data_IF_260527618335
#
_entry.id   IF_260527618335
#
_cell.length_a   1.000
_cell.length_b   1.000
_cell.length_c   1.000
_cell.angle_alpha   90.00
_cell.angle_beta   90.00
_cell.angle_gamma   90.00
#
_symmetry.space_group_name_H-M   'P 1'
#
loop_
_entity.id
_entity.type
_entity.pdbx_description
1 polymer ?
#
# COMPACT_ATOMS: atom_id res chain seq x y z
N UNK A 1 -0.34 -28.04 -24.52
CA UNK A 1 0.11 -27.16 -22.79
C UNK A 1 -1.08 -28.11 -22.52
N UNK A 2 -0.60 -29.32 -21.41
CA UNK A 2 -1.69 -29.87 -20.48
C UNK A 2 -1.88 -28.95 -19.81
N UNK A 3 -3.01 -29.06 -19.25
CA UNK A 3 -4.25 -27.88 -18.08
C UNK A 3 -3.67 -29.89 -17.00
N UNK A 4 -3.25 -29.22 -16.02
CA UNK A 4 -2.93 -30.03 -14.61
C UNK A 4 -4.49 -29.96 -13.76
N UNK A 5 -5.36 -30.86 -13.61
CA UNK A 5 -6.42 -30.65 -12.96
C UNK A 5 -5.80 -30.24 -11.40
N UNK A 6 -6.79 -29.05 -11.49
CA UNK A 6 -6.46 -28.79 -9.90
C UNK A 6 -7.81 -30.15 -9.05
N UNK A 7 -6.87 -30.80 -7.84
CA UNK A 7 -8.08 -31.78 -7.22
C UNK A 7 -9.34 -31.14 -6.83
N UNK A 8 -9.96 -32.24 -6.52
CA UNK A 8 -11.24 -31.99 -6.62
C UNK A 8 -12.23 -31.89 -5.03
N UNK A 9 -10.98 -32.07 -4.77
CA UNK A 9 -10.83 -31.99 -3.16
C UNK A 9 -9.80 -30.99 -2.28
N UNK A 10 -9.81 -30.16 -2.65
CA UNK A 10 -8.87 -29.06 -2.01
C UNK A 10 -9.60 -28.49 -1.02
N UNK A 11 -9.68 -29.08 0.64
CA UNK A 11 -10.13 -28.98 1.95
C UNK A 11 -11.00 -26.82 1.45
N UNK A 12 -12.31 -26.84 1.21
CA UNK A 12 -12.05 -25.42 1.69
C UNK A 12 -11.67 -24.73 2.80
N UNK A 13 -11.08 -24.17 2.56
CA UNK A 13 -10.08 -23.32 3.61
C UNK A 13 -11.49 -22.18 4.21
N UNK A 14 -11.45 -22.62 5.36
CA UNK A 14 -12.16 -21.84 6.31
C UNK A 14 -11.77 -20.30 6.02
N UNK A 15 -12.66 -19.44 5.96
CA UNK A 15 -12.05 -18.17 5.36
C UNK A 15 -12.16 -17.68 6.95
N UNK A 16 -11.34 -17.57 7.96
CA UNK A 16 -10.92 -17.14 8.92
C UNK A 16 -11.59 -15.38 8.86
N UNK A 17 -12.48 -14.89 9.63
CA UNK A 17 -13.00 -13.89 9.30
C UNK A 17 -11.69 -13.22 9.22
N UNK A 18 -11.25 -12.51 8.35
CA UNK A 18 -10.59 -11.57 7.97
C UNK A 18 -10.27 -9.88 9.35
N UNK A 19 -9.31 -10.18 10.26
CA UNK A 19 -9.19 -9.29 11.07
C UNK A 19 -9.09 -7.76 10.36
N UNK A 20 -9.99 -7.21 11.14
CA UNK A 20 -9.95 -5.64 10.27
C UNK A 20 -10.23 -4.97 11.46
N UNK A 21 -9.45 -3.80 11.49
CA UNK A 21 -9.40 -2.45 12.63
C UNK A 21 -10.08 -1.45 12.42
N UNK A 22 -11.00 -1.22 13.62
CA UNK A 22 -11.86 0.12 13.35
C UNK A 22 -11.09 1.40 12.95
N UNK A 23 -11.58 2.55 12.92
CA UNK A 23 -11.08 3.73 12.99
C UNK A 23 -10.65 3.90 14.15
N UNK A 24 -10.94 4.09 15.74
CA UNK A 24 -10.02 3.67 16.30
C UNK A 24 -8.75 3.15 16.69
N UNK A 25 -8.98 2.25 16.38
CA UNK A 25 -7.92 1.20 16.55
C UNK A 25 -6.55 1.94 15.60
N UNK A 26 -7.07 2.37 14.46
CA UNK A 26 -6.16 2.37 13.39
C UNK A 26 -5.51 3.61 13.39
N UNK A 27 -6.43 4.72 14.33
CA UNK A 27 -5.87 5.92 14.46
C UNK A 27 -4.87 5.67 15.98
N UNK A 28 -5.26 5.19 16.49
CA UNK A 28 -4.04 4.30 17.94
C UNK A 28 -2.82 3.85 17.37
N UNK A 29 -3.06 2.74 16.50
CA UNK A 29 -1.88 2.01 16.33
C UNK A 29 -1.27 2.97 15.10
N UNK A 30 -1.68 4.06 14.65
CA UNK A 30 -1.08 5.16 13.85
C UNK A 30 -0.25 5.64 14.91
N UNK A 31 -0.54 6.21 15.95
CA UNK A 31 0.25 7.43 16.86
C UNK A 31 1.40 6.50 17.97
N UNK A 32 1.57 5.23 17.42
CA UNK A 32 2.63 4.84 18.11
C UNK A 32 3.58 4.21 16.90
N UNK A 33 3.76 4.16 15.83
CA UNK A 33 4.56 4.49 15.38
C UNK A 33 5.34 5.18 15.46
N UNK A 34 7.08 5.13 15.25
CA UNK A 34 8.05 6.32 15.65
C UNK A 34 8.73 6.26 14.46
N UNK A 35 9.18 5.09 13.75
CA UNK A 35 9.56 5.13 12.26
C UNK A 35 8.94 5.83 11.38
N UNK A 36 9.30 6.85 10.79
CA UNK A 36 8.94 8.27 9.62
C UNK A 36 8.38 7.80 8.97
N UNK A 37 9.04 6.56 7.87
CA UNK A 37 8.94 6.13 6.90
C UNK A 37 7.32 4.90 6.97
N UNK A 38 7.95 4.34 8.20
CA UNK A 38 6.81 3.53 8.10
C UNK A 38 5.57 3.44 8.33
N UNK A 39 5.35 5.42 9.16
CA UNK A 39 4.09 5.55 9.89
C UNK A 39 3.42 6.75 8.59
N UNK A 40 4.49 7.13 7.79
CA UNK A 40 3.62 7.23 6.63
C UNK A 40 3.28 6.29 5.67
N UNK A 41 4.04 5.31 5.41
CA UNK A 41 3.61 4.20 4.51
C UNK A 41 2.01 3.53 5.09
N UNK A 42 2.13 3.22 6.51
CA UNK A 42 1.16 2.81 7.11
C UNK A 42 -0.49 4.23 6.89
N UNK A 43 -0.02 5.44 7.18
CA UNK A 43 -1.38 6.32 6.95
C UNK A 43 -1.63 6.08 5.75
N UNK A 44 -0.92 5.95 4.86
CA UNK A 44 -0.99 6.32 3.75
C UNK A 44 -1.98 4.81 2.97
N UNK A 45 -1.83 3.85 3.52
CA UNK A 45 -2.36 2.73 3.43
C UNK A 45 -3.76 2.62 4.24
N UNK A 46 -3.98 3.23 5.19
CA UNK A 46 -5.16 3.06 5.98
C UNK A 46 -6.29 3.94 5.48
N UNK A 47 -5.56 5.39 4.82
CA UNK A 47 -6.75 6.23 4.32
C UNK A 47 -7.12 6.43 2.85
N UNK A 48 -6.25 6.00 2.06
CA UNK A 48 -6.17 5.96 0.62
C UNK A 48 -6.01 4.73 0.37
N UNK A 49 -6.28 3.08 1.49
CA UNK A 49 -6.21 2.25 0.45
C UNK A 49 -5.11 1.66 -0.24
N UNK A 50 -4.03 1.79 -0.10
CA UNK A 50 -3.12 1.75 -1.33
C UNK A 50 -2.42 0.49 -0.57
N UNK A 51 -1.57 -0.34 -1.65
CA UNK A 51 -1.26 -1.16 -1.66
C UNK A 51 0.96 -1.23 -1.35
N UNK A 52 1.21 -1.90 -0.62
CA UNK A 52 2.75 -1.64 0.00
C UNK A 52 3.86 -1.15 -1.50
N UNK A 53 3.20 -2.18 -2.51
CA UNK A 53 4.65 -1.56 -3.66
C UNK A 53 3.75 -0.32 -4.18
N UNK A 54 2.32 -0.10 -4.10
CA UNK A 54 2.05 1.59 -4.80
C UNK A 54 2.62 2.33 -4.24
N UNK A 55 2.97 2.58 -2.90
CA UNK A 55 3.11 3.13 -1.84
C UNK A 55 4.78 2.93 -1.97
N UNK A 56 5.34 2.24 -1.73
CA UNK A 56 6.58 2.17 -2.53
C UNK A 56 7.21 2.50 -3.90
N UNK A 57 6.17 2.55 -4.81
CA UNK A 57 7.03 2.98 -6.29
C UNK A 57 6.17 4.53 -6.30
N UNK A 58 5.54 4.91 -5.53
CA UNK A 58 5.43 6.80 -5.71
C UNK A 58 6.90 7.70 -5.81
N UNK A 59 6.82 8.72 -5.99
CA UNK A 59 7.99 9.39 -6.79
C UNK A 59 7.16 10.70 -6.43
N UNK A 60 8.32 11.55 -6.23
CA UNK A 60 7.78 13.17 -5.79
C UNK A 60 6.78 13.79 -6.89
N UNK A 61 7.29 13.92 -7.97
CA UNK A 61 6.54 14.53 -9.55
C UNK A 61 4.86 13.08 -9.57
N UNK A 62 4.63 12.08 -8.43
CA UNK A 62 3.11 11.75 -8.58
C UNK A 62 2.64 12.46 -7.83
N UNK A 63 2.67 13.62 -6.97
CA UNK A 63 2.24 14.46 -5.70
C UNK A 63 1.62 15.70 -6.72
N UNK A 64 0.96 16.31 -6.40
CA UNK A 64 0.23 17.87 -6.88
C UNK A 64 -0.45 18.40 -5.46
N UNK A 65 0.07 19.06 -5.14
CA UNK A 65 -0.62 20.10 -3.46
C UNK A 65 -1.33 20.76 -3.79
N UNK A 66 -1.24 21.29 -5.29
CA UNK A 66 -2.01 22.57 -5.68
C UNK A 66 -3.58 22.07 -6.40
N UNK A 67 -3.71 20.62 -6.68
CA UNK A 67 -5.08 20.18 -7.33
C UNK A 67 -5.84 20.25 -6.71
N UNK A 68 -6.70 20.25 -7.03
CA UNK A 68 -8.32 19.91 -6.33
C UNK A 68 -8.34 20.91 -5.28
N UNK A 69 -8.49 22.36 -5.79
CA UNK A 69 -8.55 23.47 -5.03
C UNK A 69 -8.01 23.22 -3.70
N UNK A 70 -6.60 23.18 -3.92
CA UNK A 70 -5.43 22.87 -2.94
C UNK A 70 -5.37 21.83 -1.86
N UNK A 71 -6.67 20.93 -2.12
CA UNK A 71 -6.90 19.67 -1.46
C UNK A 71 -5.11 18.79 -1.54
N UNK A 72 -5.12 18.76 -2.88
CA UNK A 72 -3.94 17.57 -2.92
C UNK A 72 -4.36 16.48 -3.44
N UNK A 73 -3.29 15.93 -4.31
CA UNK A 73 -3.45 14.94 -5.56
C UNK A 73 -2.21 13.79 -5.23
N UNK A 74 -2.76 12.62 -5.38
CA UNK A 74 -1.35 11.59 -5.83
C UNK A 74 -1.45 10.70 -7.10
N UNK A 75 -1.23 10.82 -7.68
CA UNK A 75 -1.10 9.97 -9.20
C UNK A 75 -0.27 8.53 -8.61
N UNK A 76 -1.35 7.37 -8.70
CA UNK A 76 -0.88 6.34 -9.11
C UNK A 76 -0.70 5.54 -9.66
N UNK A 77 0.03 5.25 -9.93
CA UNK A 77 0.42 4.62 -11.54
C UNK A 77 1.70 3.61 -12.16
N UNK A 78 2.22 3.24 -10.67
CA UNK A 78 3.97 2.37 -10.45
C UNK A 78 3.50 1.12 -9.40
N UNK A 79 4.13 0.52 -9.47
CA UNK A 79 4.22 0.07 -8.46
C UNK A 79 5.99 -0.86 -8.15
N UNK A 80 5.97 -0.61 -6.58
CA UNK A 80 7.64 -1.71 -6.74
C UNK A 80 7.21 -3.07 -6.14
N UNK A 81 8.39 -4.00 -7.13
CA UNK A 81 8.20 -5.62 -6.61
C UNK A 81 9.91 -5.75 -6.54
N UNK A 82 9.98 -6.93 -6.05
CA UNK A 82 11.31 -7.73 -6.07
C UNK A 82 10.61 -8.71 -7.17
N UNK A 83 11.43 -8.90 -8.00
CA UNK A 83 11.26 -10.15 -9.25
C UNK A 83 12.57 -10.68 -9.44
N UNK A 84 12.42 -12.17 -10.00
CA UNK A 84 13.70 -12.89 -10.17
C UNK A 84 14.25 -12.75 -11.44
N UNK A 85 15.54 -12.67 -11.02
CA UNK A 85 15.84 -12.22 -12.65
C UNK A 85 15.71 -12.60 -14.27
N UNK A 86 15.65 -14.24 -13.46
CA UNK A 86 14.98 -15.11 -14.96
C UNK A 86 13.69 -14.47 -15.66
N UNK A 87 12.56 -14.29 -14.50
CA UNK A 87 11.46 -14.40 -15.34
C UNK A 87 11.45 -12.73 -15.56
N UNK A 88 12.54 -11.67 -14.86
CA UNK A 88 12.44 -10.38 -15.94
C UNK A 88 12.93 -10.22 -16.98
N UNK A 89 14.04 -10.83 -17.76
CA UNK A 89 14.16 -11.64 -19.25
C UNK A 89 12.77 -11.62 -20.01
N UNK A 90 11.74 -12.53 -19.50
CA UNK A 90 10.95 -12.47 -20.34
C UNK A 90 9.49 -11.64 -19.84
N UNK A 91 10.03 -10.84 -18.98
CA UNK A 91 8.84 -9.54 -19.12
C UNK A 91 8.57 -8.87 -20.32
N UNK A 92 7.33 -8.26 -20.94
CA UNK A 92 7.61 -7.22 -21.79
C UNK A 92 8.61 -5.68 -21.29
N UNK A 93 9.91 -5.03 -21.43
CA UNK A 93 10.32 -4.23 -21.53
C UNK A 93 9.65 -3.11 -21.13
N UNK A 94 8.51 -3.00 -22.02
CA UNK A 94 7.89 -2.03 -21.82
C UNK A 94 6.88 -1.97 -20.30
N UNK A 95 6.90 -3.04 -19.69
CA UNK A 95 6.35 -2.90 -18.31
C UNK A 95 6.86 -2.63 -17.55
N UNK A 96 8.59 -2.28 -17.44
CA UNK A 96 9.40 -2.07 -16.39
C UNK A 96 9.77 -0.51 -16.57
N UNK A 97 9.82 0.47 -15.73
CA UNK A 97 10.14 1.85 -15.81
C UNK A 97 11.40 1.74 -14.91
N UNK A 98 12.03 1.39 -14.25
CA UNK A 98 12.98 0.93 -13.64
C UNK A 98 13.43 -0.07 -13.09
N UNK A 99 14.83 -0.79 -13.18
CA UNK A 99 15.08 -1.86 -12.28
C UNK A 99 16.72 -1.60 -11.74
N UNK A 100 16.24 -1.26 -9.98
CA UNK A 100 17.20 -0.71 -9.31
C UNK A 100 18.44 -1.48 -8.45
N UNK A 101 19.79 -1.07 -8.62
CA UNK A 101 20.86 -1.35 -8.54
C UNK A 101 20.85 -2.88 -7.19
N UNK A 102 21.46 -3.98 -7.56
CA UNK A 102 21.33 -5.00 -6.26
C UNK A 102 22.47 -4.58 -4.78
N UNK A 103 21.52 -4.71 -4.24
CA UNK A 103 22.42 -4.43 -2.84
C UNK A 103 23.48 -5.44 -2.75
N UNK A 104 23.46 -6.30 -3.33
CA UNK A 104 23.97 -7.69 -3.00
C UNK A 104 24.85 -8.33 -4.31
N UNK A 105 26.07 -8.38 -4.74
CA UNK A 105 26.47 -9.27 -5.63
C UNK A 105 26.53 -10.57 -5.80
N UNK A 106 25.70 -10.92 -6.66
CA UNK A 106 25.37 -12.21 -7.02
C UNK A 106 23.80 -12.24 -7.32
N UNK A 107 22.98 -11.24 -6.44
CA UNK A 107 21.79 -11.85 -5.89
C UNK A 107 21.09 -11.83 -7.21
N UNK A 108 19.83 -12.99 -7.24
CA UNK A 108 18.99 -13.82 -8.05
C UNK A 108 17.78 -13.01 -8.55
N UNK A 109 17.36 -11.82 -7.54
CA UNK A 109 16.33 -10.79 -7.96
C UNK A 109 16.89 -9.54 -7.87
N UNK A 110 16.06 -8.92 -8.49
CA UNK A 110 16.16 -7.56 -8.34
C UNK A 110 14.96 -6.80 -7.74
N UNK A 111 15.20 -5.33 -7.33
CA UNK A 111 14.14 -4.08 -7.22
C UNK A 111 13.39 -3.67 -8.45
N UNK A 112 12.42 -3.46 -8.88
CA UNK A 112 11.77 -3.29 -10.22
C UNK A 112 11.02 -2.28 -9.64
N UNK A 113 10.71 -1.32 -10.67
CA UNK A 113 9.25 -0.43 -10.79
C UNK A 113 9.19 -0.61 -12.03
N UNK A 114 7.66 -0.46 -12.05
CA UNK A 114 6.92 -1.22 -12.98
C UNK A 114 5.21 -0.71 -13.13
N UNK A 115 4.34 -1.47 -14.42
CA UNK A 115 3.59 -0.26 -14.36
C UNK A 115 2.28 -1.74 -13.99
N UNK A 116 1.22 -1.19 -13.27
CA UNK A 116 0.26 -2.10 -12.45
C UNK A 116 -0.26 -2.97 -13.23
N UNK A 117 -0.52 -4.45 -12.84
CA UNK A 117 -1.27 -4.86 -13.52
C UNK A 117 -2.59 -4.54 -14.63
N UNK A 118 -3.12 -4.11 -13.93
CA UNK A 118 -4.50 -3.37 -14.64
C UNK A 118 -4.32 -2.25 -14.83
N UNK A 119 -5.20 -1.51 -16.34
CA UNK A 119 -4.85 0.14 -16.29
C UNK A 119 -6.02 0.24 -15.29
N UNK A 120 -6.74 -0.27 -14.86
CA UNK A 120 -8.06 0.38 -13.74
C UNK A 120 -6.84 0.72 -12.23
N UNK A 121 -5.93 -0.15 -12.29
CA UNK A 121 -5.06 -0.10 -11.36
C UNK A 121 -4.54 1.64 -10.88
N UNK A 122 -4.21 2.07 -12.67
CA UNK A 122 -3.74 3.52 -12.26
C UNK A 122 -5.27 4.94 -12.33
N UNK A 123 -4.68 6.03 -11.18
CA UNK A 123 -6.12 6.19 -10.83
C UNK A 123 -5.69 7.37 -9.98
N UNK A 124 -5.95 8.65 -9.71
CA UNK A 124 -5.90 10.00 -8.79
C UNK A 124 -6.73 9.83 -7.59
N UNK A 125 -6.37 9.85 -6.45
CA UNK A 125 -6.30 9.62 -5.37
C UNK A 125 -6.25 11.37 -4.79
N UNK A 126 -7.48 12.02 -3.50
CA UNK A 126 -7.10 12.99 -2.93
C UNK A 126 -6.33 12.73 -1.62
N UNK A 127 -5.63 13.58 -1.30
CA UNK A 127 -5.17 14.03 0.19
C UNK A 127 -6.10 14.38 0.84
N UNK A 128 -6.07 13.77 2.45
CA UNK A 128 -6.53 14.40 3.32
C UNK A 128 -5.60 15.76 4.32
N UNK A 129 -5.82 16.37 4.62
CA UNK A 129 -5.36 17.62 5.08
C UNK A 129 -3.81 17.20 6.49
N UNK A 130 -4.28 16.05 7.17
CA UNK A 130 -2.85 15.93 7.71
C UNK A 130 -1.80 14.44 6.41
N UNK A 131 -2.77 13.98 6.24
CA UNK A 131 -1.80 13.19 5.06
C UNK A 131 -1.01 14.17 4.03
N UNK A 132 -1.32 15.30 3.82
CA UNK A 132 -0.59 16.44 3.11
C UNK A 132 0.15 16.85 4.34
N UNK A 133 -0.02 16.92 4.92
CA UNK A 133 0.79 17.76 5.93
C UNK A 133 2.24 17.23 5.86
N UNK A 134 1.75 15.85 6.44
CA UNK A 134 2.81 15.15 6.82
C UNK A 134 3.84 14.59 5.46
N UNK A 135 3.13 14.30 4.46
CA UNK A 135 3.48 14.26 2.89
C UNK A 135 4.85 15.54 2.64
N UNK A 136 4.24 16.92 2.98
CA UNK A 136 5.32 17.98 3.25
C UNK A 136 6.59 17.75 3.77
N UNK A 137 6.26 17.37 5.38
CA UNK A 137 7.07 17.62 6.06
C UNK A 137 8.47 16.25 5.60
N UNK A 138 7.62 15.45 5.28
CA UNK A 138 8.52 14.10 4.58
C UNK A 138 9.45 14.63 3.15
N UNK A 139 8.44 15.04 2.10
CA UNK A 139 9.74 15.82 1.45
C UNK A 139 11.04 17.05 2.02
N UNK A 140 10.85 17.51 3.45
CA UNK A 140 11.54 18.66 3.48
C UNK A 140 12.84 17.66 4.36
N UNK A 141 12.13 16.27 5.14
CA UNK A 141 13.30 15.81 5.74
C UNK A 141 13.81 14.71 4.25
N UNK A 142 13.49 14.31 3.01
CA UNK A 142 14.24 14.24 2.46
C UNK A 142 15.24 15.08 1.15
N UNK A 143 15.03 16.29 1.76
CA UNK A 143 16.03 17.28 1.27
C UNK A 143 17.20 17.48 2.12
N UNK A 144 16.66 17.32 3.09
CA UNK A 144 17.68 17.23 4.94
C UNK A 144 18.48 16.07 4.58
N UNK A 145 18.14 15.10 4.18
CA UNK A 145 19.10 13.85 4.22
C UNK A 145 19.82 14.00 3.14
N UNK A 146 19.63 14.63 2.04
CA UNK A 146 20.07 14.47 0.59
C UNK A 146 21.40 15.47 0.97
N UNK A 147 21.13 16.68 1.58
CA UNK A 147 21.78 17.89 1.98
C UNK A 147 23.26 17.37 2.98
N UNK A 148 22.75 16.34 4.26
CA UNK A 148 23.58 15.99 4.72
C UNK A 148 24.26 14.52 4.55
N UNK A 149 24.12 13.93 2.98
CA UNK A 149 24.27 12.72 2.22
C UNK A 149 25.82 12.61 2.68
N UNK A 150 26.12 11.51 3.28
CA UNK A 150 27.80 10.66 2.57
C UNK A 150 28.01 11.21 0.83
N UNK A 151 29.41 11.11 0.39
CA UNK A 151 29.98 10.96 -0.80
C UNK A 151 28.80 9.83 -1.58
N UNK A 152 28.54 8.61 -0.89
CA UNK A 152 28.36 7.66 -1.51
C UNK A 152 26.44 7.93 -1.74
N UNK A 153 26.10 8.93 -1.37
CA UNK A 153 24.24 8.83 -1.82
C UNK A 153 23.85 8.99 -3.40
N UNK A 154 23.57 8.02 -3.22
CA UNK A 154 22.52 7.96 -4.75
C UNK A 154 20.97 8.12 -4.57
N UNK A 155 20.47 9.11 -5.30
CA UNK A 155 18.53 9.63 -5.08
C UNK A 155 18.31 8.35 -6.38
N UNK A 156 17.27 7.68 -5.85
CA UNK A 156 16.95 6.60 -6.82
C UNK A 156 15.27 7.34 -7.10
N UNK A 157 15.06 8.67 -6.67
CA UNK A 157 13.99 9.45 -7.64
C UNK A 157 12.38 8.49 -6.13
N UNK A 158 12.60 7.69 -5.91
CA UNK A 158 11.49 6.87 -5.25
C UNK A 158 10.84 8.07 -4.04
N UNK A 159 9.69 8.37 -3.61
CA UNK A 159 9.15 9.12 -2.38
C UNK A 159 9.94 8.52 -0.89
N UNK A 160 10.18 6.99 -1.14
CA UNK A 160 9.95 5.80 -0.14
C UNK A 160 11.55 5.66 -0.38
N UNK A 161 12.49 6.77 0.42
CA UNK A 161 13.92 6.23 0.25
C UNK A 161 14.40 5.90 1.92
N UNK A 162 15.79 5.64 1.72
CA UNK A 162 16.86 5.87 3.00
C UNK A 162 17.16 7.00 3.01
N UNK A 163 18.48 6.69 4.00
CA UNK A 163 19.32 8.14 3.74
C UNK A 163 20.71 8.01 3.04
N UNK A 164 20.59 6.80 2.67
CA UNK A 164 21.90 6.79 1.33
C UNK A 164 21.01 7.25 0.04
N UNK A 165 20.08 7.47 0.00
CA UNK A 165 19.14 7.88 -1.02
C UNK A 165 18.64 6.27 -1.68
N UNK A 166 18.89 5.17 -1.68
CA UNK A 166 18.24 4.14 -2.19
C UNK A 166 16.82 3.41 -1.79
N UNK A 167 16.06 3.19 -2.33
CA UNK A 167 14.89 3.09 -2.21
C UNK A 167 14.23 1.46 -1.18
N UNK A 168 13.89 2.35 -0.45
CA UNK A 168 13.03 0.64 0.51
C UNK A 168 12.47 -0.16 0.15
N UNK A 169 12.62 -1.11 0.40
CA UNK A 169 12.58 -2.35 -0.71
C UNK A 169 11.09 -3.37 0.28
N UNK A 170 9.97 -3.47 -0.60
CA UNK A 170 9.25 -3.99 0.02
C UNK A 170 9.36 -4.88 1.52
N UNK A 171 10.33 -6.27 1.53
CA UNK A 171 10.77 -6.58 2.58
C UNK A 171 11.10 -5.74 3.56
N UNK A 172 11.67 -4.66 3.47
CA UNK A 172 12.38 -3.56 4.45
C UNK A 172 10.87 -3.21 5.55
N UNK A 173 10.14 -2.61 4.23
CA UNK A 173 8.91 -2.14 5.23
C UNK A 173 8.13 -3.16 5.74
N UNK A 174 7.75 -4.44 5.41
CA UNK A 174 7.35 -5.44 6.07
C UNK A 174 7.91 -5.95 7.32
N UNK A 175 9.35 -5.81 7.40
CA UNK A 175 10.25 -6.04 8.05
C UNK A 175 10.20 -5.30 9.63
N UNK A 176 9.83 -3.71 9.16
CA UNK A 176 9.52 -2.77 10.10
C UNK A 176 8.62 -3.04 10.98
N UNK A 177 7.39 -2.91 9.97
CA UNK A 177 5.81 -2.81 10.08
C UNK A 177 5.71 -4.55 11.85
N UNK A 178 6.75 -5.86 10.90
CA UNK A 178 6.35 -7.05 11.64
C UNK A 178 6.68 -6.82 13.12
N UNK A 179 8.08 -6.13 13.37
CA UNK A 179 8.69 -5.74 14.70
C UNK A 179 7.73 -4.62 15.35
N UNK A 180 7.48 -3.63 14.90
CA UNK A 180 6.35 -2.59 15.51
C UNK A 180 5.48 -3.52 16.15
N UNK A 181 4.64 -4.70 15.10
CA UNK A 181 3.37 -5.47 15.82
C UNK A 181 4.11 -6.21 16.54
N UNK A 182 5.47 -6.62 16.99
CA UNK A 182 5.76 -7.27 18.15
C UNK A 182 5.55 -7.09 19.69
N UNK A 183 5.77 -5.32 18.98
CA UNK A 183 6.44 -4.66 20.23
C UNK A 183 4.48 -4.00 20.46
N UNK A 184 3.73 -4.30 20.17
CA UNK A 184 2.71 -3.49 20.02
C UNK A 184 1.49 -4.83 20.04
N UNK A 185 1.19 -5.63 21.16
CA UNK A 185 0.77 -6.96 21.08
C UNK A 185 -0.98 -6.47 21.71
N UNK A 186 -1.05 -5.09 22.17
CA UNK A 186 -2.87 -4.74 22.27
C UNK A 186 -3.70 -4.12 21.18
N UNK A 187 -2.82 -4.26 19.59
CA UNK A 187 -3.44 -4.28 18.51
C UNK A 187 -3.84 -5.77 17.89
N UNK A 188 -4.80 -5.99 17.87
CA UNK A 188 -4.88 -7.35 16.68
C UNK A 188 -3.92 -7.31 15.72
N UNK A 189 -3.17 -8.40 15.38
CA UNK A 189 -2.58 -8.66 14.79
C UNK A 189 -2.60 -8.95 13.50
N UNK A 190 -2.64 -7.42 12.28
CA UNK A 190 -3.24 -8.16 11.16
C UNK A 190 -1.53 -7.90 10.37
N UNK A 191 -1.70 -8.05 9.31
CA UNK A 191 -0.16 -8.05 8.38
C UNK A 191 -0.51 -6.44 7.22
N UNK A 192 0.10 -6.10 6.70
CA UNK A 192 0.10 -4.79 5.85
C UNK A 192 -0.78 -4.84 5.20
N UNK A 193 -1.37 -5.73 4.40
CA UNK A 193 -2.23 -5.45 3.39
C UNK A 193 -3.53 -5.26 4.01
N UNK A 194 -3.79 -6.35 5.37
CA UNK A 194 -4.98 -6.01 6.20
C UNK A 194 -5.30 -4.70 6.95
N UNK A 195 -4.39 -3.63 6.84
CA UNK A 195 -4.48 -1.93 6.76
C UNK A 195 -5.51 -1.49 5.75
N UNK A 196 -4.89 -1.83 4.31
CA UNK A 196 -6.29 -1.62 2.90
C UNK A 196 -6.86 -2.68 3.34
N UNK A 197 -7.61 -3.32 3.64
CA UNK A 197 -8.57 -3.91 3.72
C UNK A 197 -9.65 -3.33 5.32
N UNK A 198 -8.88 -3.04 6.24
CA UNK A 198 -9.53 -1.91 7.21
C UNK A 198 -10.12 -0.91 6.58
N UNK A 199 -9.01 0.19 5.62
CA UNK A 199 -9.46 1.15 5.02
C UNK A 199 -10.51 0.86 3.96
N UNK A 200 -10.52 -0.13 2.75
CA UNK A 200 -12.06 -0.55 2.05
C UNK A 200 -13.12 -0.90 2.83
N UNK A 201 -13.10 -1.58 4.25
CA UNK A 201 -14.20 -1.57 5.00
C UNK A 201 -14.57 -0.11 5.40
N UNK A 202 -13.85 0.41 6.10
CA UNK A 202 -14.21 1.96 6.49
C UNK A 202 -15.04 2.59 5.22
N UNK A 203 -14.11 2.91 4.46
CA UNK A 203 -14.23 3.95 3.50
C UNK A 203 -15.86 3.59 2.97
N UNK A 204 -16.38 2.07 2.70
CA UNK A 204 -17.81 1.32 2.41
C UNK A 204 -18.99 1.88 3.55
N UNK A 205 -18.44 1.65 4.33
CA UNK A 205 -19.44 2.05 5.72
C UNK A 205 -19.59 3.69 5.79
N UNK A 206 -18.84 4.71 5.36
CA UNK A 206 -18.76 6.06 5.50
C UNK A 206 -19.52 6.16 4.19
N UNK A 207 -19.54 5.85 2.79
CA UNK A 207 -19.87 5.86 1.64
C UNK A 207 -21.66 5.74 1.73
N UNK A 208 -22.26 4.65 3.17
CA UNK A 208 -23.15 4.13 2.44
C UNK A 208 -23.48 3.25 1.95
N UNK A 209 -22.11 2.34 1.60
CA UNK A 209 -22.18 1.04 0.50
C UNK A 209 -21.97 1.37 -1.06
N UNK A 210 -21.64 2.46 -0.93
CA UNK A 210 -21.32 3.51 -2.28
C UNK A 210 -20.08 2.57 -2.73
N UNK A 211 -19.90 1.12 -3.49
CA UNK A 211 -18.94 0.43 -4.18
C UNK A 211 -18.32 0.97 -4.89
N UNK A 212 -18.99 1.67 -5.79
CA UNK A 212 -18.74 2.41 -6.99
C UNK A 212 -17.08 3.33 -6.60
N UNK A 213 -17.69 4.39 -5.86
CA UNK A 213 -16.32 5.49 -4.91
C UNK A 213 -16.17 4.60 -4.70
N UNK A 214 -15.78 3.58 -3.91
CA UNK A 214 -14.74 2.89 -2.64
C UNK A 214 -13.78 2.27 -3.95
N UNK A 215 -14.47 1.64 -4.79
CA UNK A 215 -13.81 0.97 -5.98
C UNK A 215 -12.68 1.83 -6.79
N UNK A 216 -12.84 3.21 -7.30
CA UNK A 216 -12.38 4.01 -7.60
C UNK A 216 -11.04 4.49 -7.01
N UNK A 217 -11.36 4.61 -5.46
CA UNK A 217 -10.42 4.83 -4.80
C UNK A 217 -9.30 3.78 -4.59
N UNK A 218 -9.82 2.99 -3.99
CA UNK A 218 -8.91 1.31 -3.78
C UNK A 218 -8.27 0.85 -5.27
N UNK A 219 -8.78 0.99 -6.48
CA UNK A 219 -8.41 0.45 -7.26
C UNK A 219 -8.19 -1.17 -7.26
N UNK A 220 -9.65 -1.77 -6.86
CA UNK A 220 -9.94 -3.32 -7.42
C UNK A 220 -10.34 -3.35 -8.20
N UNK A 221 -9.84 -4.87 -9.04
CA UNK A 221 -10.17 -5.27 -10.82
C UNK A 221 -11.86 -5.44 -10.51
N UNK A 222 -12.15 -5.70 -9.62
CA UNK A 222 -13.73 -6.36 -9.84
C UNK A 222 -14.65 -6.12 -7.88
N UNK A 223 -15.63 -5.87 -8.34
CA UNK A 223 -16.80 -5.19 -7.22
C UNK A 223 -16.97 -6.61 -6.12
N UNK A 224 -16.55 -7.81 -6.73
CA UNK A 224 -16.79 -8.81 -5.81
C UNK A 224 -16.04 -8.93 -5.17
N UNK A 225 -14.32 -8.62 -5.50
CA UNK A 225 -13.69 -8.81 -3.99
C UNK A 225 -13.52 -7.51 -3.22
N UNK A 226 -14.14 -6.45 -3.56
CA UNK A 226 -14.77 -5.61 -2.53
C UNK A 226 -15.68 -5.91 -1.32
N UNK A 227 -16.65 -6.38 -2.33
CA UNK A 227 -17.92 -7.33 -1.58
C UNK A 227 -17.93 -8.45 -0.83
N UNK A 228 -16.98 -9.54 -1.03
CA UNK A 228 -16.08 -10.14 -0.22
C UNK A 228 -15.93 -10.00 1.38
N UNK A 229 -14.67 -8.89 0.89
CA UNK A 229 -14.41 -7.65 1.72
C UNK A 229 -15.45 -7.50 3.44
N UNK A 230 -16.78 -6.91 2.06
CA UNK A 230 -17.77 -6.25 3.22
C UNK A 230 -18.47 -7.40 3.98
N UNK A 231 -18.68 -8.57 3.17
CA UNK A 231 -19.98 -9.55 3.62
C UNK A 231 -19.75 -9.82 4.71
N UNK A 232 -18.49 -9.78 5.30
CA UNK A 232 -17.73 -10.45 6.60
C UNK A 232 -18.01 -9.39 7.63
N UNK A 233 -18.47 -8.25 7.68
CA UNK A 233 -18.35 -7.54 8.51
C UNK A 233 -19.98 -6.95 9.02
N UNK A 234 -21.08 -7.59 8.16
CA UNK A 234 -22.45 -7.14 8.19
C UNK A 234 -23.33 -7.85 9.32
N UNK A 235 -22.90 -8.28 11.06
CA UNK A 235 -23.95 -8.21 11.77
C UNK A 235 -24.86 -6.99 12.36
N UNK A 236 -23.96 -5.92 12.65
CA UNK A 236 -24.66 -5.04 13.15
C UNK A 236 -25.89 -3.70 12.08
N UNK A 237 -25.42 -3.91 10.62
CA UNK A 237 -26.56 -3.74 9.80
C UNK A 237 -27.69 -4.56 9.56
N UNK A 238 -27.32 -6.05 9.85
CA UNK A 238 -28.24 -6.89 9.41
C UNK A 238 -29.46 -6.55 10.56
N UNK A 239 -28.65 -6.60 12.06
CA UNK A 239 -29.58 -6.41 13.17
C UNK A 239 -30.52 -4.97 12.96
N UNK A 240 -29.53 -4.13 12.63
CA UNK A 240 -30.52 -2.81 12.06
C UNK A 240 -31.48 -2.52 11.32
N UNK A 241 -31.48 -4.16 10.09
CA UNK A 241 -32.50 -4.46 9.52
C UNK A 241 -33.56 -4.56 9.55
N UNK A 242 -33.84 -5.71 10.60
CA UNK A 242 -34.70 -6.65 11.47
C UNK A 242 -35.55 -5.65 12.20
N UNK A 243 -34.70 -4.38 12.66
CA UNK A 243 -35.90 -3.36 14.06
C UNK A 243 -36.44 -2.47 13.12
N UNK A 244 -36.51 -2.55 11.57
CA UNK A 244 -37.72 -1.67 10.68
C UNK A 244 -38.53 -2.08 10.03
#
# INVERSE_FOLDING_TARGET
IHKIPLPRDAPKVNIEERTIWDEKTMLAALQTIENPALHLAVHMSMILSLREGEILGLQPSDLDFDAADGRGTISVSKTMQRANKDALEKLDPNQVYHTFPDRREGSKSSLILKKPKTKKSSRILYMTKPLKEELLAWLEKLKQDEQNAPEKYSNCGQLFRLPDGLPIAPELLTKWYRLWRAEHPEFEQIVFHGLRHSSATYQLLQSDGDFKSVQGNTGHATASVLMDTYAHTQDKPRLELTEK
#
